data_IF_078521088949
#
_entry.id   IF_078521088949
#
_cell.length_a   1.000
_cell.length_b   1.000
_cell.length_c   1.000
_cell.angle_alpha   90.00
_cell.angle_beta   90.00
_cell.angle_gamma   90.00
#
_symmetry.space_group_name_H-M   'P 1'
#
loop_
_entity.id
_entity.type
_entity.pdbx_description
1 polymer ?
#
# COMPACT_ATOMS: atom_id res chain seq x y z
N UNK A 1 51.92 17.65 7.95
CA UNK A 1 50.66 17.51 8.85
C UNK A 1 49.39 16.96 7.97
N UNK A 2 48.69 16.16 7.36
CA UNK A 2 47.97 15.88 6.15
C UNK A 2 46.77 15.28 7.01
N UNK A 3 45.92 16.73 7.16
CA UNK A 3 44.37 16.98 7.89
C UNK A 3 43.66 16.03 6.38
N UNK A 4 43.39 14.55 6.93
CA UNK A 4 42.53 14.26 5.49
C UNK A 4 40.88 14.79 6.40
N UNK A 5 40.52 15.51 5.58
CA UNK A 5 38.99 16.37 5.84
C UNK A 5 38.50 15.05 4.86
N UNK A 6 37.53 14.48 5.47
CA UNK A 6 36.18 13.38 5.19
C UNK A 6 35.33 14.56 4.61
N UNK A 7 34.75 14.40 4.02
CA UNK A 7 33.88 15.26 3.40
C UNK A 7 32.54 14.39 3.38
N UNK A 8 31.78 14.33 4.34
CA UNK A 8 30.65 13.77 4.16
C UNK A 8 30.01 14.69 3.19
N UNK A 9 29.67 13.83 1.97
CA UNK A 9 28.16 14.25 1.23
C UNK A 9 27.19 13.79 1.52
N UNK A 10 26.59 14.29 2.45
CA UNK A 10 25.16 14.40 2.83
C UNK A 10 24.46 15.34 1.17
N UNK A 11 23.67 13.71 0.32
CA UNK A 11 23.24 13.91 -0.66
C UNK A 11 21.56 14.03 0.01
N UNK A 12 21.08 14.23 0.15
CA UNK A 12 19.55 15.02 0.46
C UNK A 12 18.98 14.98 -1.19
N UNK A 13 18.78 14.07 -1.22
CA UNK A 13 17.34 13.69 -2.03
C UNK A 13 16.06 14.42 -1.61
N UNK A 14 15.87 15.44 -2.37
CA UNK A 14 14.66 16.23 -2.22
C UNK A 14 14.15 15.93 -3.38
N UNK A 15 13.50 14.43 -3.41
CA UNK A 15 12.46 13.60 -4.70
C UNK A 15 11.14 15.07 -4.08
N UNK A 16 11.33 16.06 -4.90
CA UNK A 16 10.10 17.00 -4.80
C UNK A 16 8.79 16.79 -5.35
N UNK A 17 7.69 17.14 -4.94
CA UNK A 17 6.29 16.62 -4.70
C UNK A 17 6.39 16.48 -6.37
N UNK A 18 5.59 15.32 -6.85
CA UNK A 18 4.84 15.12 -8.26
C UNK A 18 3.84 15.32 -7.78
N UNK A 19 3.23 16.12 -8.10
CA UNK A 19 1.36 16.59 -7.72
C UNK A 19 0.64 15.84 -9.34
N UNK A 20 1.85 15.06 -10.01
CA UNK A 20 0.58 14.40 -10.77
C UNK A 20 0.39 12.86 -10.52
N UNK A 21 -0.97 12.67 -10.70
CA UNK A 21 -1.79 11.45 -10.49
C UNK A 21 -1.30 10.36 -10.98
N UNK A 22 -0.90 9.37 -9.71
CA UNK A 22 -0.83 8.26 -10.17
C UNK A 22 -1.45 7.05 -9.69
N UNK A 23 -1.29 5.92 -10.53
CA UNK A 23 -1.94 4.97 -10.14
C UNK A 23 -1.34 3.55 -9.37
N UNK A 24 -2.41 2.92 -8.78
CA UNK A 24 -1.36 1.10 -8.41
C UNK A 24 -0.23 0.37 -8.77
N UNK A 25 -0.26 0.77 -10.52
CA UNK A 25 0.32 -0.12 -10.97
C UNK A 25 2.00 0.58 -11.10
N UNK A 26 1.98 2.23 -10.89
CA UNK A 26 3.34 2.76 -11.11
C UNK A 26 3.91 2.99 -9.92
N UNK A 27 3.47 2.38 -8.51
CA UNK A 27 4.15 2.12 -7.46
C UNK A 27 4.40 0.60 -7.21
N UNK A 28 4.21 -0.36 -8.12
CA UNK A 28 4.16 -1.34 -8.04
C UNK A 28 4.84 -1.92 -9.35
N UNK A 29 6.27 -2.28 -9.46
CA UNK A 29 7.47 -2.64 -10.53
C UNK A 29 6.71 -4.16 -10.89
N UNK A 30 6.25 -5.06 -9.95
CA UNK A 30 5.89 -6.56 -10.48
C UNK A 30 5.24 -6.45 -11.19
N UNK A 31 4.36 -7.95 -11.92
CA UNK A 31 3.56 -7.81 -12.67
C UNK A 31 2.53 -8.21 -11.84
N UNK A 32 1.33 -7.20 -11.94
CA UNK A 32 0.46 -7.32 -10.78
C UNK A 32 -0.27 -9.69 -10.78
N UNK A 33 -0.24 -9.60 -12.05
CA UNK A 33 -0.97 -10.99 -12.38
C UNK A 33 0.13 -12.12 -11.88
N UNK A 34 1.32 -11.43 -11.13
CA UNK A 34 2.62 -12.82 -10.41
C UNK A 34 2.17 -13.21 -8.84
N UNK A 35 0.83 -12.27 -8.55
CA UNK A 35 0.27 -12.05 -7.31
C UNK A 35 -0.56 -13.40 -6.59
N UNK A 36 0.14 -14.07 -6.25
CA UNK A 36 -0.19 -15.25 -5.39
C UNK A 36 -1.31 -15.15 -4.33
N UNK A 37 -1.06 -14.48 -3.33
CA UNK A 37 -1.76 -14.01 -2.33
C UNK A 37 -1.97 -12.35 -1.56
N UNK A 38 -3.38 -12.07 -1.38
CA UNK A 38 -3.37 -11.04 -0.63
C UNK A 38 -3.68 -10.59 0.95
N UNK A 39 -3.54 -10.22 1.29
CA UNK A 39 -3.88 -9.82 2.49
C UNK A 39 -4.35 -8.63 3.24
N UNK A 40 -5.58 -8.71 3.20
CA UNK A 40 -6.06 -6.97 3.96
C UNK A 40 -6.58 -7.33 5.30
N UNK A 41 -5.74 -6.08 5.93
CA UNK A 41 -6.11 -5.94 7.60
C UNK A 41 -6.90 -4.57 7.74
N UNK A 42 -7.76 -5.31 8.71
CA UNK A 42 -8.60 -3.76 9.33
C UNK A 42 -7.85 -3.74 10.47
N UNK A 43 -7.36 -2.02 10.65
CA UNK A 43 -7.07 -1.28 11.52
C UNK A 43 -7.73 -1.14 12.49
N UNK A 44 -9.11 -1.08 12.31
CA UNK A 44 -9.70 -0.87 13.90
C UNK A 44 -9.93 -1.94 14.43
N UNK A 45 -9.78 -3.23 14.29
CA UNK A 45 -9.47 -4.52 14.72
C UNK A 45 -8.82 -5.31 15.28
N UNK A 46 -7.53 -5.08 13.82
CA UNK A 46 -6.15 -5.53 13.61
C UNK A 46 -6.82 -7.41 13.14
N UNK A 47 -7.89 -7.65 12.64
CA UNK A 47 -8.32 -8.49 11.73
C UNK A 47 -7.77 -8.77 10.09
N UNK A 48 -7.15 -10.20 9.66
CA UNK A 48 -6.60 -10.19 8.40
C UNK A 48 -7.77 -11.05 7.90
N UNK A 49 -7.81 -10.55 6.54
CA UNK A 49 -8.72 -11.67 5.30
C UNK A 49 -7.22 -11.97 4.57
N UNK A 50 -6.98 -13.38 4.47
CA UNK A 50 -6.29 -13.90 3.04
C UNK A 50 -7.07 -14.14 1.89
N UNK A 51 -6.76 -13.91 0.77
CA UNK A 51 -7.24 -14.23 -0.12
C UNK A 51 -6.29 -14.91 -0.86
N UNK A 52 -6.64 -16.33 -1.57
CA UNK A 52 -5.53 -17.32 -1.80
C UNK A 52 -5.68 -17.82 -3.60
N UNK A 53 -7.07 -17.42 -4.01
CA UNK A 53 -7.71 -17.44 -4.89
C UNK A 53 -7.57 -16.41 -5.69
N UNK A 54 -7.21 -16.96 -6.65
CA UNK A 54 -6.66 -15.71 -8.16
C UNK A 54 -7.97 -15.23 -8.74
N UNK A 55 -9.08 -15.69 -8.83
CA UNK A 55 -10.19 -14.84 -9.53
C UNK A 55 -10.61 -13.82 -8.48
N UNK A 56 -10.44 -13.38 -7.07
CA UNK A 56 -10.83 -13.07 -5.70
C UNK A 56 -9.47 -11.87 -5.82
N UNK A 57 -8.30 -12.26 -5.91
CA UNK A 57 -7.22 -11.59 -6.43
C UNK A 57 -7.66 -10.64 -7.43
N UNK A 58 -7.61 -11.15 -8.40
CA UNK A 58 -7.72 -10.26 -10.02
C UNK A 58 -9.33 -9.47 -8.85
N UNK A 59 -10.18 -9.28 -9.06
CA UNK A 59 -11.25 -9.00 -8.71
C UNK A 59 -11.03 -8.08 -7.83
N UNK A 60 -10.09 -7.92 -6.44
CA UNK A 60 -9.60 -6.77 -5.46
C UNK A 60 -8.69 -5.81 -6.47
N UNK A 61 -7.79 -6.13 -7.31
CA UNK A 61 -6.77 -5.61 -8.15
C UNK A 61 -7.91 -4.38 -9.38
N UNK A 62 -8.74 -5.21 -10.06
CA UNK A 62 -9.80 -4.63 -10.91
C UNK A 62 -10.12 -3.34 -10.19
N UNK A 63 -10.75 -3.35 -9.00
CA UNK A 63 -11.66 -2.08 -8.08
C UNK A 63 -10.23 -1.71 -7.96
N UNK A 64 -8.97 -1.59 -7.79
CA UNK A 64 -8.08 -0.41 -7.94
C UNK A 64 -7.37 0.22 -9.17
N UNK A 65 -7.57 -0.47 -10.19
CA UNK A 65 -6.68 -0.37 -11.48
C UNK A 65 -7.09 1.42 -11.67
N UNK A 66 -8.32 1.76 -11.53
CA UNK A 66 -8.38 2.50 -12.29
C UNK A 66 -8.69 4.34 -10.91
N UNK A 67 -7.98 3.84 -9.69
CA UNK A 67 -7.84 4.58 -8.75
C UNK A 67 -6.56 5.22 -9.01
N UNK A 68 -6.66 6.41 -8.88
CA UNK A 68 -5.92 7.67 -8.87
C UNK A 68 -5.36 7.96 -7.54
N UNK A 69 -4.05 7.99 -7.18
CA UNK A 69 -3.27 8.69 -5.81
C UNK A 69 -2.77 10.04 -6.16
N UNK A 70 -3.28 10.56 -5.63
CA UNK A 70 -3.05 12.22 -5.73
C UNK A 70 -2.10 12.60 -4.34
N UNK A 71 -0.51 12.90 -4.30
CA UNK A 71 -0.01 13.16 -3.28
C UNK A 71 -0.82 14.16 -2.57
N UNK A 72 -0.86 14.35 -1.20
CA UNK A 72 -1.45 14.97 -0.25
C UNK A 72 -0.60 16.67 -0.39
N UNK A 73 -0.88 17.49 -0.20
CA UNK A 73 0.01 18.96 0.16
C UNK A 73 0.48 18.62 1.64
N UNK A 74 -0.59 18.13 2.52
CA UNK A 74 0.30 17.66 4.16
C UNK A 74 0.59 16.32 4.37
N UNK A 75 1.65 16.31 4.47
CA UNK A 75 2.57 15.14 4.90
C UNK A 75 3.28 15.00 6.24
N UNK A 76 2.30 15.96 7.24
CA UNK A 76 2.16 15.36 8.65
C UNK A 76 1.96 13.66 9.09
N UNK A 77 3.17 13.63 9.85
CA UNK A 77 3.00 11.87 10.45
C UNK A 77 1.34 11.32 10.88
N UNK A 78 0.70 11.09 10.59
CA UNK A 78 -0.62 9.82 11.08
C UNK A 78 -0.29 8.88 11.28
N UNK A 79 -1.08 8.45 12.55
CA UNK A 79 -1.31 7.34 13.40
C UNK A 79 -2.49 6.41 13.31
N UNK A 80 -2.49 5.06 12.84
CA UNK A 80 -3.22 4.05 12.56
C UNK A 80 -4.16 3.98 11.23
N UNK A 81 -4.19 3.26 10.63
CA UNK A 81 -5.04 3.09 9.06
C UNK A 81 -6.13 2.71 9.45
N UNK A 82 -7.00 2.54 8.06
CA UNK A 82 -8.38 1.96 7.66
C UNK A 82 -8.05 0.82 7.43
N UNK A 83 -7.52 0.43 6.12
CA UNK A 83 -7.23 -1.40 5.69
C UNK A 83 -5.67 -1.04 5.27
N UNK A 84 -5.37 -1.78 5.26
CA UNK A 84 -3.95 -2.12 4.32
C UNK A 84 -3.64 -3.35 3.95
N UNK A 85 -3.33 -3.26 2.39
CA UNK A 85 -3.11 -4.17 1.79
C UNK A 85 -2.14 -4.88 1.70
N UNK A 86 -1.65 -5.98 1.63
CA UNK A 86 0.04 -6.82 1.45
C UNK A 86 -0.21 -7.86 0.21
N UNK A 87 0.43 -7.86 -0.62
CA UNK A 87 1.08 -8.71 -1.88
C UNK A 87 2.07 -9.41 -1.70
N UNK A 88 1.89 -11.30 -2.25
CA UNK A 88 3.20 -11.45 -2.02
C UNK A 88 3.10 -12.54 -3.63
N UNK A 89 3.93 -12.68 -3.86
CA UNK A 89 4.58 -13.59 -4.70
C UNK A 89 4.90 -14.93 -4.03
N UNK A 90 4.13 -16.38 -4.14
CA UNK A 90 4.62 -17.03 -3.05
C UNK A 90 4.31 -16.96 -1.86
N UNK A 91 5.53 -17.35 -1.25
CA UNK A 91 5.52 -16.53 0.26
C UNK A 91 6.19 -14.95 0.75
N UNK A 92 6.79 -14.47 -0.39
CA UNK A 92 7.66 -13.43 -0.72
C UNK A 92 6.94 -12.23 -0.35
N UNK A 93 6.30 -11.40 0.52
CA UNK A 93 5.62 -9.93 0.45
C UNK A 93 6.65 -9.12 -0.37
N UNK A 94 6.02 -8.66 -1.96
CA UNK A 94 6.36 -7.91 -2.81
C UNK A 94 5.88 -6.02 -2.55
N UNK A 95 4.71 -6.03 -2.07
CA UNK A 95 4.22 -4.19 -1.92
C UNK A 95 3.46 -4.86 -0.95
N UNK A 96 3.33 -3.64 -0.08
CA UNK A 96 2.23 -3.03 0.70
C UNK A 96 2.08 -1.48 1.18
N UNK A 97 0.72 -1.32 1.45
CA UNK A 97 0.28 -0.44 1.17
C UNK A 97 -1.11 -0.26 2.26
N UNK A 98 -1.38 1.23 2.99
CA UNK A 98 -2.74 1.68 3.00
C UNK A 98 -3.43 2.61 2.14
N UNK A 99 -4.86 2.76 2.60
CA UNK A 99 -5.53 3.04 1.71
C UNK A 99 -5.49 4.85 1.36
N UNK A 100 -4.10 5.20 1.76
CA UNK A 100 -4.53 6.58 1.90
C UNK A 100 -2.73 6.89 1.90
N UNK A 101 -1.67 5.50 1.82
CA UNK A 101 -0.35 5.88 2.18
C UNK A 101 0.87 5.01 1.29
N UNK A 102 1.64 4.94 0.46
CA UNK A 102 2.51 4.60 -0.28
C UNK A 102 3.65 4.65 0.19
N UNK A 103 4.79 3.96 0.68
CA UNK A 103 6.06 4.22 1.13
C UNK A 103 6.39 4.78 2.15
N UNK A 104 5.63 5.85 3.28
CA UNK A 104 5.45 7.03 3.72
C UNK A 104 5.06 7.80 2.99
N UNK A 105 4.51 8.33 2.03
CA UNK A 105 3.79 9.56 1.66
C UNK A 105 2.20 9.21 1.57
N UNK A 106 1.90 10.11 1.80
CA UNK A 106 0.04 10.02 2.15
C UNK A 106 -0.13 10.83 0.66
N UNK A 107 -1.38 10.05 0.34
CA UNK A 107 -2.63 10.57 -0.82
C UNK A 107 -3.99 10.43 -0.47
N UNK A 108 -4.43 11.23 -1.22
CA UNK A 108 -5.95 11.50 -1.86
C UNK A 108 -5.72 10.34 -2.86
N UNK A 109 -6.89 9.98 -2.78
CA UNK A 109 -7.45 9.09 -3.97
C UNK A 109 -8.51 9.23 -4.64
N UNK A 110 -8.74 9.25 -5.99
CA UNK A 110 -9.96 9.40 -7.16
C UNK A 110 -10.48 8.08 -8.06
N UNK A 111 -11.45 7.43 -7.75
CA UNK A 111 -12.69 7.75 -6.44
C UNK A 111 -11.91 6.68 -5.42
N UNK A 112 -12.45 7.69 -4.12
CA UNK A 112 -12.12 7.01 -2.77
C UNK A 112 -11.58 5.23 -2.69
N UNK A 113 -10.92 5.32 -2.40
CA UNK A 113 -10.23 3.82 -1.84
C UNK A 113 -11.04 3.03 -0.93
N UNK A 114 -11.60 3.85 0.24
CA UNK A 114 -11.63 2.94 1.25
C UNK A 114 -13.08 2.40 1.23
N UNK A 115 -14.03 3.05 0.64
CA UNK A 115 -15.47 2.38 0.37
C UNK A 115 -15.39 0.72 -0.70
N UNK A 116 -14.19 1.28 -1.73
CA UNK A 116 -14.04 -0.14 -2.59
C UNK A 116 -13.37 -1.21 -1.89
N UNK A 117 -12.64 -0.59 -1.17
CA UNK A 117 -11.68 -2.20 -0.21
C UNK A 117 -12.99 -2.64 1.24
N UNK A 118 -13.92 -1.91 1.85
CA UNK A 118 -14.82 -1.94 2.88
C UNK A 118 -15.69 -3.35 1.94
N UNK A 119 -16.36 -2.82 1.00
CA UNK A 119 -17.27 -3.41 0.42
C UNK A 119 -16.84 -4.83 -0.11
N UNK A 120 -15.62 -4.91 -0.90
CA UNK A 120 -14.84 -5.74 -1.00
C UNK A 120 -14.39 -6.94 0.66
N UNK A 121 -13.70 -6.35 1.89
CA UNK A 121 -13.46 -7.03 3.05
C UNK A 121 -14.35 -7.52 3.30
N UNK A 122 -15.73 -7.14 3.16
CA UNK A 122 -16.98 -7.71 4.10
C UNK A 122 -17.43 -8.55 3.53
N UNK A 123 -17.08 -9.08 2.29
CA UNK A 123 -17.92 -10.00 1.16
C UNK A 123 -16.61 -11.35 1.50
N UNK A 124 -15.56 -10.68 2.01
CA UNK A 124 -15.02 -12.29 1.73
C UNK A 124 -15.40 -13.11 2.62
N UNK A 125 -15.15 -14.52 3.12
CA UNK A 125 -15.69 -15.38 4.19
C UNK A 125 -14.92 -14.66 5.22
N UNK A 126 -15.16 -14.80 6.38
CA UNK A 126 -14.55 -15.01 8.17
C UNK A 126 -13.67 -16.33 7.93
N UNK A 127 -12.35 -15.75 7.60
CA UNK A 127 -11.32 -16.31 8.10
C UNK A 127 -10.74 -15.62 9.27
N UNK A 128 -10.86 -16.09 10.60
CA UNK A 128 -10.24 -15.61 11.69
C UNK A 128 -8.88 -16.17 11.44
N UNK A 129 -7.77 -15.17 11.52
CA UNK A 129 -6.95 -15.25 12.24
C UNK A 129 -6.19 -13.55 12.74
N UNK A 130 -6.28 -13.86 14.14
CA UNK A 130 -6.58 -12.54 15.37
C UNK A 130 -5.07 -12.61 15.55
N UNK A 131 -4.41 -11.32 15.42
CA UNK A 131 -2.90 -11.32 16.10
C UNK A 131 -3.13 -10.68 17.38
N UNK A 132 -2.68 -11.16 18.21
CA UNK A 132 -2.83 -10.39 19.76
C UNK A 132 -1.38 -9.81 19.32
N UNK A 133 -1.73 -8.68 19.43
CA UNK A 133 -0.02 -8.06 19.77
C UNK A 133 0.06 -7.98 21.58
#
# INVERSE_FOLDING_TARGET
>A
MFMKKLLLAIVVFLSGCSMEPKYLTEFYTGTLDEVTKAVITDGSSGYRKTISDQKEIKELMNRMQNVTFIQEENQEDRSGFRYAITFFEGEIQTFQFTINEVDGTYYQTEPDLYPLIDDFYKKLPEEEEAIFH
#
